data_IF_061082284770
#
_entry.id   IF_061082284770
#
_cell.length_a   1.000
_cell.length_b   1.000
_cell.length_c   1.000
_cell.angle_alpha   90.00
_cell.angle_beta   90.00
_cell.angle_gamma   90.00
#
_symmetry.space_group_name_H-M   'P 1'
#
loop_
_entity.id
_entity.type
_entity.pdbx_description
1 polymer ?
#
# COMPACT_ATOMS: atom_id res chain seq x y z
N UNK A 1 6.97 -17.13 -12.37
CA UNK A 1 6.07 -16.28 -13.56
C UNK A 1 6.95 -14.83 -14.03
N UNK A 2 7.05 -14.64 -15.11
CA UNK A 2 7.49 -13.26 -15.25
C UNK A 2 6.90 -11.93 -14.70
N UNK A 3 7.57 -10.97 -13.84
CA UNK A 3 8.06 -10.15 -13.36
C UNK A 3 6.44 -9.44 -14.15
N UNK A 4 5.53 -8.56 -13.13
CA UNK A 4 4.52 -7.90 -13.50
C UNK A 4 4.54 -6.50 -13.48
N UNK A 5 4.68 -6.12 -14.75
CA UNK A 5 5.09 -4.81 -15.57
C UNK A 5 4.78 -3.60 -13.93
N UNK A 6 5.39 -2.82 -14.22
CA UNK A 6 5.06 -1.68 -12.88
C UNK A 6 3.95 -0.85 -13.53
N UNK A 7 3.76 -0.80 -14.90
CA UNK A 7 2.79 -0.20 -15.92
C UNK A 7 1.46 -0.32 -15.50
N UNK A 8 1.37 -1.54 -15.34
CA UNK A 8 0.28 -2.76 -15.20
C UNK A 8 -0.32 -2.25 -13.80
N UNK A 9 0.46 -2.89 -12.91
CA UNK A 9 0.20 -2.03 -11.22
C UNK A 9 -0.36 -0.78 -11.35
N UNK A 10 0.01 0.26 -11.92
CA UNK A 10 -0.43 1.60 -11.45
C UNK A 10 -1.69 1.50 -12.44
N UNK A 11 -2.06 1.07 -13.22
CA UNK A 11 -2.92 1.28 -14.20
C UNK A 11 -4.40 0.06 -13.66
N UNK A 12 -3.72 -0.82 -12.63
CA UNK A 12 -4.87 -1.58 -12.11
C UNK A 12 -5.54 -0.60 -10.94
N UNK A 13 -4.28 0.23 -10.11
CA UNK A 13 -4.45 0.61 -9.21
C UNK A 13 -5.53 2.01 -9.40
N UNK A 14 -5.14 3.08 -10.16
CA UNK A 14 -5.82 4.04 -10.76
C UNK A 14 -7.19 3.61 -11.15
N UNK A 15 -7.28 2.64 -11.71
CA UNK A 15 -8.99 2.12 -12.29
C UNK A 15 -9.68 1.85 -10.99
N UNK A 16 -8.54 1.31 -9.85
CA UNK A 16 -9.54 0.47 -8.65
C UNK A 16 -10.02 1.97 -7.87
N UNK A 17 -9.33 2.64 -7.89
CA UNK A 17 -8.99 4.09 -7.23
C UNK A 17 -10.41 4.98 -7.62
N UNK A 18 -10.07 4.97 -9.15
CA UNK A 18 -11.67 5.78 -9.84
C UNK A 18 -12.89 5.00 -9.45
N UNK A 19 -12.77 3.72 -9.12
CA UNK A 19 -13.94 3.22 -9.43
C UNK A 19 -14.33 3.74 -7.78
N UNK A 20 -13.45 3.12 -7.08
CA UNK A 20 -13.97 3.55 -5.59
C UNK A 20 -14.13 4.88 -5.43
N UNK A 21 -13.65 6.14 -5.71
CA UNK A 21 -14.00 7.68 -6.01
C UNK A 21 -15.56 7.53 -5.97
N UNK A 22 -16.09 6.83 -7.46
CA UNK A 22 -17.02 7.22 -7.96
C UNK A 22 -18.28 6.13 -7.06
N UNK A 23 -17.66 5.02 -6.57
CA UNK A 23 -19.16 4.63 -5.58
C UNK A 23 -19.01 4.85 -3.91
N UNK A 24 -18.02 5.37 -3.61
CA UNK A 24 -18.26 5.41 -1.97
C UNK A 24 -17.94 6.84 -1.85
N UNK A 25 -18.48 8.00 -2.65
CA UNK A 25 -18.31 9.39 -2.44
C UNK A 25 -19.08 9.56 -1.46
N UNK A 26 -20.50 8.94 -1.10
CA UNK A 26 -20.99 9.27 0.24
C UNK A 26 -21.11 9.12 1.01
N UNK A 27 -20.15 8.15 1.24
CA UNK A 27 -19.47 7.25 2.44
C UNK A 27 -18.27 7.92 2.51
N UNK A 28 -17.19 9.13 1.60
CA UNK A 28 -16.45 9.71 1.90
C UNK A 28 -17.20 10.53 3.05
N UNK A 29 -17.80 11.54 2.18
CA UNK A 29 -18.32 13.06 2.42
C UNK A 29 -18.94 12.43 3.87
N UNK A 30 -20.11 11.44 4.27
CA UNK A 30 -20.46 11.05 5.70
C UNK A 30 -19.34 11.08 6.60
N UNK A 31 -18.23 10.53 6.21
CA UNK A 31 -17.19 10.95 7.30
C UNK A 31 -17.08 8.91 7.84
N UNK A 32 -17.16 8.28 6.60
CA UNK A 32 -17.00 6.67 7.62
C UNK A 32 -15.50 6.62 7.47
N UNK A 33 -15.41 5.25 8.41
CA UNK A 33 -14.19 5.55 9.04
C UNK A 33 -12.65 4.84 7.98
N UNK A 34 -11.72 5.54 7.82
CA UNK A 34 -10.26 5.11 7.07
C UNK A 34 -10.55 3.64 6.60
N UNK A 35 -10.53 2.64 7.96
CA UNK A 35 -10.50 1.20 8.05
C UNK A 35 -11.92 0.77 6.73
N UNK A 36 -12.89 1.15 7.29
CA UNK A 36 -13.94 0.96 6.32
C UNK A 36 -14.20 1.17 4.78
N UNK A 37 -13.58 2.48 4.76
CA UNK A 37 -13.23 3.09 2.99
C UNK A 37 -11.59 2.09 2.34
N UNK A 38 -10.87 1.62 2.86
CA UNK A 38 -9.71 0.39 2.69
C UNK A 38 -10.38 -0.33 2.77
N UNK A 39 -11.42 -1.10 2.91
CA UNK A 39 -12.14 -2.27 2.98
C UNK A 39 -13.08 -2.16 1.89
N UNK A 40 -13.34 -1.36 1.20
CA UNK A 40 -13.87 -0.25 -0.04
C UNK A 40 -13.31 -0.21 -0.97
N UNK A 41 -12.00 0.52 -0.91
CA UNK A 41 -10.87 -0.18 -1.97
C UNK A 41 -10.34 -1.15 -2.03
N UNK A 42 -10.06 -2.45 -1.13
CA UNK A 42 -9.76 -3.25 -1.40
C UNK A 42 -10.47 -4.09 -2.19
N UNK A 43 -11.78 -4.52 -1.84
CA UNK A 43 -12.63 -5.14 -3.07
C UNK A 43 -12.43 -4.72 -4.46
N UNK A 44 -12.31 -3.26 -5.47
CA UNK A 44 -11.86 -2.80 -6.23
C UNK A 44 -10.47 -3.24 -6.71
N UNK A 45 -9.79 -3.14 -5.68
CA UNK A 45 -8.03 -3.10 -6.13
C UNK A 45 -8.30 -4.97 -6.15
N UNK A 46 -9.17 -5.91 -6.13
CA UNK A 46 -8.83 -7.50 -6.11
C UNK A 46 -9.70 -7.67 -7.80
N UNK A 47 -10.73 -6.95 -8.00
CA UNK A 47 -11.19 -7.03 -9.03
C UNK A 47 -10.21 -6.47 -10.34
N UNK A 48 -9.45 -5.19 -9.54
CA UNK A 48 -9.04 -4.73 -11.20
C UNK A 48 -7.35 -5.47 -11.28
N UNK A 49 -6.89 -5.60 -10.13
CA UNK A 49 -5.68 -7.38 -10.15
C UNK A 49 -6.37 -8.18 -11.24
N UNK A 50 -7.34 -9.09 -11.33
CA UNK A 50 -7.85 -9.70 -11.56
C UNK A 50 -8.31 -9.44 -12.98
N UNK A 51 -8.30 -8.47 -13.29
CA UNK A 51 -9.27 -7.83 -14.87
C UNK A 51 -7.68 -7.56 -15.45
N UNK A 52 -6.81 -7.34 -14.48
CA UNK A 52 -5.12 -7.03 -15.16
C UNK A 52 -4.57 -8.49 -15.51
N UNK A 53 -4.89 -9.80 -15.29
CA UNK A 53 -4.24 -10.79 -14.94
C UNK A 53 -3.29 -10.32 -13.76
N UNK A 54 -3.23 -9.99 -12.96
CA UNK A 54 -2.65 -10.33 -11.55
C UNK A 54 -3.33 -11.22 -10.60
N UNK A 55 -2.58 -12.46 -11.09
CA UNK A 55 -3.43 -13.58 -10.34
C UNK A 55 -2.63 -14.07 -8.99
N UNK A 56 -3.48 -14.85 -8.48
CA UNK A 56 -2.37 -15.10 -6.69
C UNK A 56 -1.89 -13.51 -6.23
N UNK A 57 -2.57 -12.85 -6.00
CA UNK A 57 -2.74 -11.68 -5.26
C UNK A 57 -3.75 -11.14 -4.86
N UNK A 58 -3.94 -10.56 -3.07
CA UNK A 58 -4.69 -10.66 -2.59
C UNK A 58 -5.02 -9.09 -1.67
N UNK A 59 -5.89 -8.55 -1.66
CA UNK A 59 -5.90 -6.48 -1.16
C UNK A 59 -6.38 -7.01 0.26
N UNK A 60 -5.73 -7.04 0.88
CA UNK A 60 -6.14 -7.32 2.77
C UNK A 60 -5.80 -5.92 3.53
N UNK A 61 -6.31 -5.43 3.86
CA UNK A 61 -6.91 -4.37 5.17
C UNK A 61 -5.99 -4.48 6.55
N UNK A 62 -5.18 -4.07 6.89
CA UNK A 62 -4.51 -4.10 8.07
C UNK A 62 -3.56 -5.13 8.38
N UNK A 63 -3.50 -5.71 7.16
CA UNK A 63 -2.76 -7.17 7.73
C UNK A 63 -1.25 -7.13 8.15
N UNK A 64 -1.17 -7.74 9.29
CA UNK A 64 -0.02 -7.43 10.24
C UNK A 64 0.79 -8.88 10.08
N UNK A 65 0.47 -9.93 9.52
CA UNK A 65 1.27 -11.03 9.96
C UNK A 65 2.01 -11.42 8.20
N UNK A 66 3.02 -12.23 8.85
CA UNK A 66 3.90 -12.42 7.68
C UNK A 66 3.95 -14.23 7.96
N UNK A 67 4.63 -14.96 7.22
CA UNK A 67 4.50 -16.36 7.54
C UNK A 67 5.08 -17.09 8.59
N UNK A 68 4.29 -18.00 8.99
CA UNK A 68 4.20 -18.68 10.28
C UNK A 68 3.70 -17.68 11.24
N UNK A 69 2.42 -16.58 10.81
CA UNK A 69 1.66 -16.12 11.76
C UNK A 69 2.90 -14.71 12.58
N UNK A 70 4.11 -14.54 12.58
CA UNK A 70 4.77 -13.88 12.87
C UNK A 70 4.28 -12.56 12.45
N UNK A 71 4.11 -11.04 13.29
CA UNK A 71 4.05 -9.95 13.19
C UNK A 71 5.12 -9.00 12.28
N UNK A 72 4.52 -8.68 11.19
CA UNK A 72 5.57 -7.92 10.48
C UNK A 72 6.26 -6.62 11.18
N UNK A 73 7.11 -6.05 10.66
CA UNK A 73 7.95 -5.32 11.51
C UNK A 73 8.85 -4.51 9.59
N UNK A 74 9.14 -3.25 10.44
CA UNK A 74 10.11 -2.85 9.10
C UNK A 74 11.21 -2.22 10.08
N UNK A 75 12.18 -1.73 9.56
CA UNK A 75 13.06 -0.72 9.69
C UNK A 75 12.66 0.02 9.56
N UNK A 76 12.99 1.51 10.39
CA UNK A 76 13.02 3.08 10.33
C UNK A 76 13.76 3.17 10.23
N UNK A 77 14.59 5.31 10.19
CA UNK A 77 15.22 5.38 9.41
C UNK A 77 16.31 5.36 10.42
N UNK A 78 16.06 4.68 11.86
CA UNK A 78 17.49 4.84 12.96
C UNK A 78 17.98 3.39 12.99
N UNK A 79 17.12 2.76 12.39
CA UNK A 79 17.31 1.03 12.11
C UNK A 79 16.45 0.42 13.90
N UNK A 80 15.64 1.02 14.33
CA UNK A 80 14.92 0.45 15.04
C UNK A 80 13.83 -0.25 14.38
N UNK A 81 13.35 -1.29 15.13
CA UNK A 81 12.52 -2.62 14.89
C UNK A 81 10.91 -1.75 14.89
N UNK A 82 9.89 -1.28 13.93
CA UNK A 82 8.45 -0.99 14.51
C UNK A 82 7.78 -2.52 13.53
N UNK A 83 6.96 -2.87 14.77
CA UNK A 83 5.85 -3.32 14.04
C UNK A 83 4.79 -2.38 13.60
N UNK A 84 4.45 -2.97 11.67
CA UNK A 84 3.28 -2.02 11.22
C UNK A 84 2.27 -2.94 10.89
N UNK A 85 1.13 -1.46 10.38
CA UNK A 85 0.16 -2.46 9.86
C UNK A 85 -0.38 -1.38 9.18
N UNK A 86 -0.25 -1.41 7.55
CA UNK A 86 -0.56 -0.77 6.84
C UNK A 86 -1.65 -0.66 6.49
N UNK A 87 -2.71 0.02 6.16
CA UNK A 87 -4.01 0.48 5.74
C UNK A 87 -4.65 -0.11 4.53
N UNK A 88 -3.69 -0.71 3.50
CA UNK A 88 -4.36 -2.03 2.90
C UNK A 88 -2.82 -1.92 2.05
N UNK A 89 -2.66 -3.53 1.55
CA UNK A 89 -1.69 -3.64 1.01
C UNK A 89 -2.28 -4.67 -0.27
N UNK A 90 -1.52 -5.15 -1.42
CA UNK A 90 -1.67 -6.10 -2.40
C UNK A 90 -0.77 -6.85 -2.09
N UNK A 91 -0.96 -7.52 -1.92
CA UNK A 91 0.47 -9.25 -1.86
C UNK A 91 0.48 -10.67 -2.36
N UNK A 92 1.14 -11.11 -2.30
CA UNK A 92 0.59 -13.04 -2.76
C UNK A 92 0.54 -13.52 -1.11
N UNK A 93 0.44 -13.03 -0.15
CA UNK A 93 0.31 -13.73 1.11
C UNK A 93 1.68 -14.97 1.71
N UNK A 94 2.66 -14.55 0.55
CA UNK A 94 3.85 -15.65 0.86
C UNK A 94 4.12 -16.57 -0.04
N UNK A 95 2.93 -16.43 -1.07
CA UNK A 95 3.05 -17.72 -1.81
C UNK A 95 4.33 -17.12 -3.17
N UNK A 96 4.29 -16.44 -3.29
CA UNK A 96 5.69 -14.82 -4.70
C UNK A 96 6.59 -15.27 -3.73
N UNK A 97 7.60 -15.66 -3.11
CA UNK A 97 8.55 -15.44 -2.51
C UNK A 97 9.33 -13.76 -3.49
N UNK A 98 9.66 -14.30 -4.35
CA UNK A 98 10.22 -13.44 -5.15
C UNK A 98 9.78 -11.60 -5.43
N UNK A 99 8.33 -11.87 -5.31
CA UNK A 99 7.39 -10.87 -5.81
C UNK A 99 6.16 -10.65 -5.14
N UNK A 100 6.50 -10.77 -3.66
CA UNK A 100 5.27 -10.98 -3.08
C UNK A 100 4.65 -9.70 -2.65
N UNK A 101 5.19 -8.46 -2.73
CA UNK A 101 4.56 -7.72 -2.32
C UNK A 101 4.64 -6.45 -3.49
N UNK A 102 3.54 -6.35 -3.77
CA UNK A 102 3.04 -5.12 -4.92
C UNK A 102 2.84 -3.97 -4.29
N UNK A 103 1.92 -3.64 -3.69
CA UNK A 103 0.88 -2.30 -3.79
C UNK A 103 0.71 -2.49 -2.16
N UNK A 104 1.14 -1.09 -1.40
CA UNK A 104 0.91 -0.73 -0.43
C UNK A 104 0.27 0.85 -0.24
N UNK A 105 -0.45 0.83 0.91
CA UNK A 105 -1.50 2.15 0.59
C UNK A 105 -2.14 2.60 2.40
N UNK A 106 -1.35 3.67 2.36
CA UNK A 106 -1.94 4.73 3.27
C UNK A 106 -3.30 5.59 3.24
N UNK A 107 -4.24 5.51 3.84
CA UNK A 107 -5.31 6.66 3.71
C UNK A 107 -5.28 7.30 5.15
N UNK A 108 -5.46 8.81 4.75
CA UNK A 108 -5.77 9.73 5.58
C UNK A 108 -6.92 10.51 5.43
N UNK A 109 -7.30 11.73 6.22
CA UNK A 109 -8.21 12.64 5.83
C UNK A 109 -7.27 13.88 6.03
N UNK A 110 -7.37 14.93 5.44
CA UNK A 110 -6.82 16.09 5.18
C UNK A 110 -6.71 16.90 6.55
N UNK A 111 -7.73 16.22 7.32
CA UNK A 111 -7.50 17.02 9.16
C UNK A 111 -7.08 16.50 9.90
N UNK A 112 -6.34 15.27 9.60
CA UNK A 112 -5.20 14.86 10.39
C UNK A 112 -3.85 15.26 10.50
N UNK A 113 -3.30 15.58 11.89
CA UNK A 113 -1.98 16.18 12.09
C UNK A 113 -0.94 16.11 10.83
N UNK A 114 -0.07 17.06 10.64
CA UNK A 114 0.97 16.84 9.82
C UNK A 114 2.14 15.59 10.93
N UNK A 115 2.04 15.41 11.83
CA UNK A 115 3.22 14.51 12.15
C UNK A 115 2.48 13.10 12.22
N UNK A 116 1.45 12.51 11.97
CA UNK A 116 0.55 11.44 11.48
C UNK A 116 0.84 11.32 10.13
N UNK A 117 0.61 12.01 9.46
CA UNK A 117 0.71 12.23 7.55
C UNK A 117 2.06 11.43 7.60
N UNK A 118 3.12 12.30 8.28
CA UNK A 118 4.27 12.24 8.19
C UNK A 118 5.25 10.74 8.00
N UNK A 119 3.96 10.26 9.31
CA UNK A 119 4.78 8.87 9.97
C UNK A 119 4.21 7.88 8.83
N UNK A 120 3.24 7.85 8.44
CA UNK A 120 2.75 7.24 7.04
C UNK A 120 3.83 7.62 5.62
N UNK A 121 4.31 8.46 5.56
CA UNK A 121 5.21 8.65 4.87
C UNK A 121 6.29 7.83 4.91
N UNK A 122 6.61 8.20 6.13
CA UNK A 122 8.32 7.45 6.00
C UNK A 122 8.07 5.87 6.30
N UNK A 123 6.77 5.38 6.82
CA UNK A 123 6.50 4.05 6.67
C UNK A 123 6.50 3.49 5.22
N UNK A 124 5.45 4.36 4.16
CA UNK A 124 5.77 3.82 2.85
C UNK A 124 6.66 4.11 2.22
N UNK A 125 8.03 5.04 2.59
CA UNK A 125 9.73 4.97 2.10
C UNK A 125 10.22 3.57 3.11
N UNK A 126 10.26 3.07 3.90
CA UNK A 126 10.85 2.17 4.37
C UNK A 126 10.40 0.50 3.56
N UNK A 127 8.34 0.78 3.44
CA UNK A 127 7.70 -0.61 2.79
C UNK A 127 8.42 -0.80 1.76
N UNK A 128 8.72 0.31 0.37
CA UNK A 128 8.85 0.75 -1.24
C UNK A 128 10.59 0.44 -1.01
N UNK A 129 11.55 0.49 0.11
CA UNK A 129 12.71 0.09 -0.01
C UNK A 129 13.29 -1.23 -0.83
N UNK A 130 13.96 -0.95 -1.37
CA UNK A 130 14.39 -2.81 -1.91
C UNK A 130 14.98 -3.96 -0.62
N UNK A 131 14.52 -5.06 -1.10
CA UNK A 131 14.44 -6.07 0.28
C UNK A 131 15.85 -6.55 0.79
N UNK A 132 16.89 -5.88 -0.02
CA UNK A 132 18.44 -6.19 0.17
C UNK A 132 18.80 -5.03 0.65
N UNK A 133 18.04 -3.73 0.82
CA UNK A 133 18.58 -2.41 1.68
C UNK A 133 18.52 -3.10 3.16
N UNK A 134 20.10 -3.20 3.88
CA UNK A 134 19.82 -3.72 5.43
C UNK A 134 18.58 -5.28 6.08
N UNK A 135 18.07 -5.44 4.71
CA UNK A 135 17.71 -6.64 5.27
C UNK A 135 17.59 -7.82 4.56
N UNK A 136 18.29 -8.81 5.00
CA UNK A 136 19.02 -9.96 4.33
C UNK A 136 18.46 -11.24 4.51
N UNK A 137 18.36 -12.28 3.39
CA UNK A 137 17.77 -13.54 3.46
C UNK A 137 19.10 -14.25 2.90
N UNK A 138 19.47 -15.17 3.89
CA UNK A 138 20.81 -15.64 4.05
C UNK A 138 21.04 -16.66 2.92
N UNK A 139 19.51 -17.15 2.24
CA UNK A 139 19.25 -18.20 1.16
C UNK A 139 18.86 -17.82 0.33
N UNK A 140 18.43 -16.70 0.06
CA UNK A 140 17.44 -16.30 -1.02
C UNK A 140 16.04 -16.81 -1.26
N UNK A 141 15.56 -17.67 -0.57
CA UNK A 141 14.42 -18.73 -0.54
C UNK A 141 13.25 -17.98 0.67
N UNK A 142 14.37 -17.39 1.97
CA UNK A 142 13.30 -17.21 2.85
C UNK A 142 13.26 -15.84 2.72
N UNK A 143 11.90 -15.07 3.52
CA UNK A 143 11.79 -13.91 2.61
C UNK A 143 12.33 -12.86 4.30
N UNK A 144 12.77 -11.78 3.79
CA UNK A 144 13.46 -10.83 4.88
C UNK A 144 12.43 -11.15 6.38
N UNK A 145 13.50 -10.41 7.51
CA UNK A 145 13.15 -10.89 8.67
C UNK A 145 11.97 -9.40 8.66
N UNK A 146 12.05 -7.70 8.10
CA UNK A 146 11.11 -6.82 7.64
C UNK A 146 10.80 -6.75 6.60
N UNK A 147 9.36 -6.27 6.88
CA UNK A 147 8.65 -6.00 5.13
C UNK A 147 8.91 -5.14 4.80
N UNK A 148 9.44 -5.05 3.69
CA UNK A 148 10.32 -4.16 2.29
C UNK A 148 9.64 -4.53 1.47
N UNK A 149 10.23 -4.17 -0.35
CA UNK A 149 10.35 -4.62 -1.21
C UNK A 149 8.95 -4.59 -2.07
N UNK A 150 8.11 -3.98 -1.30
CA UNK A 150 6.76 -2.66 -2.12
C UNK A 150 7.01 -2.47 -3.05
N UNK A 151 6.74 -3.01 -4.41
CA UNK A 151 6.96 -1.88 -5.50
C UNK A 151 6.33 -0.90 -5.83
N UNK A 152 5.33 -0.39 -5.31
CA UNK A 152 4.69 1.04 -5.35
C UNK A 152 3.77 1.16 -3.78
N UNK A 153 4.67 2.44 -2.96
CA UNK A 153 3.34 3.18 -2.34
C UNK A 153 3.03 3.92 -2.69
N UNK A 154 1.49 4.33 -1.98
CA UNK A 154 0.90 5.27 -2.05
C UNK A 154 0.04 5.58 -0.63
N UNK A 155 0.10 7.34 -0.76
CA UNK A 155 -0.71 8.04 0.48
C UNK A 155 -1.52 8.61 -0.27
N UNK A 156 -2.99 8.21 0.35
CA UNK A 156 -3.88 9.16 -0.46
C UNK A 156 -4.65 9.84 1.04
N UNK A 157 -4.52 11.29 0.40
CA UNK A 157 -5.24 11.90 1.25
C UNK A 157 -6.51 12.69 0.94
N UNK A 158 -7.51 12.32 1.78
CA UNK A 158 -9.07 12.58 1.65
C UNK A 158 -9.57 13.95 2.00
N UNK A 159 -9.07 14.74 1.08
CA UNK A 159 -9.89 16.42 1.37
C UNK A 159 -11.66 16.15 1.19
N UNK A 160 -12.41 16.10 1.96
CA UNK A 160 -13.78 16.06 2.37
C UNK A 160 -14.42 17.35 2.01
N UNK A 161 -13.77 18.51 2.47
CA UNK A 161 -14.56 20.04 1.41
C UNK A 161 -14.26 20.74 0.32
N UNK A 162 -13.17 19.69 -0.36
CA UNK A 162 -12.51 20.13 -1.73
C UNK A 162 -12.92 19.00 -2.52
N UNK A 163 -13.74 17.82 -2.29
CA UNK A 163 -14.24 16.66 -2.33
C UNK A 163 -12.74 16.31 -3.62
N UNK A 164 -11.63 16.24 -2.90
CA UNK A 164 -10.33 15.92 -3.68
C UNK A 164 -10.17 14.63 -3.13
N UNK A 165 -9.08 13.89 -3.38
CA UNK A 165 -8.06 12.75 -2.85
C UNK A 165 -6.85 13.49 -3.73
N UNK A 166 -5.75 13.99 -2.78
CA UNK A 166 -4.35 13.75 -2.79
C UNK A 166 -3.79 12.40 -3.37
N UNK A 167 -2.85 11.75 -4.11
CA UNK A 167 -2.69 10.40 -4.44
C UNK A 167 -1.04 10.85 -4.46
N UNK A 168 -0.15 10.19 -3.25
CA UNK A 168 1.84 10.36 -3.65
C UNK A 168 1.80 9.50 -3.32
N UNK A 169 2.71 9.41 -4.23
CA UNK A 169 3.36 7.85 -4.76
C UNK A 169 4.65 7.73 -4.12
N UNK A 170 5.23 6.31 -3.70
CA UNK A 170 6.97 6.03 -3.14
C UNK A 170 7.16 5.02 -3.99
N UNK A 171 7.77 4.81 -4.46
CA UNK A 171 9.18 4.00 -4.93
C UNK A 171 10.50 3.75 -4.80
N UNK A 172 10.78 2.28 -4.24
CA UNK A 172 12.47 2.46 -4.26
C UNK A 172 12.63 3.61 -2.97
N UNK A 173 11.92 3.54 -2.13
CA UNK A 173 12.22 4.33 -0.48
C UNK A 173 12.06 5.91 -1.17
N UNK A 174 11.61 6.50 -2.34
CA UNK A 174 11.86 7.77 -2.71
C UNK A 174 10.78 8.43 -3.18
N UNK A 175 10.03 9.30 -2.55
CA UNK A 175 8.80 9.82 -3.07
C UNK A 175 9.24 10.30 -4.74
N UNK A 176 8.20 9.52 -5.45
CA UNK A 176 8.08 9.44 -6.95
C UNK A 176 7.64 11.10 -7.72
N UNK A 177 6.48 11.07 -6.96
CA UNK A 177 5.29 12.67 -7.38
C UNK A 177 4.07 12.54 -6.68
N UNK A 178 2.82 13.38 -6.78
CA UNK A 178 2.01 13.77 -6.25
C UNK A 178 0.87 13.84 -7.46
N UNK A 179 -0.28 13.64 -7.62
CA UNK A 179 -1.57 13.86 -8.29
C UNK A 179 -2.72 14.15 -7.44
N UNK A 180 -3.60 14.55 -7.85
CA UNK A 180 -5.27 14.54 -7.17
C UNK A 180 -6.48 14.36 -8.40
N UNK A 181 -7.61 13.52 -7.77
CA UNK A 181 -8.39 13.33 -8.22
C UNK A 181 -9.69 14.43 -7.46
N UNK A 182 -10.63 14.02 -8.06
CA UNK A 182 -12.31 14.68 -7.39
C UNK A 182 -13.20 13.17 -7.50
N UNK A 183 -13.65 13.35 -6.29
CA UNK A 183 -15.41 12.33 -5.72
C UNK A 183 -16.72 12.89 -5.78
#
# INVERSE_FOLDING_TARGET
MPRIRTKILKSAFSKALEKFLLSESRNIESGTSERNLCARLAMHMEAEATSSNITGYYADVEYNRKQEGRVKTILDENMEEVAITCDLILHSRGESVLEDNLIAIEMKRSTHSTEATDSDRRRLRAMTKSSFDDVWSADGIAHPEHVCGYRIGYLLVLNIPQRTVAVEEYAGGEFVGISSMSF
#
